data_IF_933823103867
#
_entry.id   IF_933823103867
#
_cell.length_a   1.000
_cell.length_b   1.000
_cell.length_c   1.000
_cell.angle_alpha   90.00
_cell.angle_beta   90.00
_cell.angle_gamma   90.00
#
_symmetry.space_group_name_H-M   'P 1'
#
loop_
_entity.id
_entity.type
_entity.pdbx_description
1 polymer ?
#
# COMPACT_ATOMS: atom_id res chain seq x y z
N UNK A 1 20.15 20.10 -10.40
CA UNK A 1 18.67 19.76 -10.21
C UNK A 1 17.91 20.75 -9.57
N UNK A 2 17.30 20.93 -9.57
CA UNK A 2 16.57 22.30 -8.82
C UNK A 2 15.17 21.47 -7.61
N UNK A 3 14.46 21.59 -7.29
CA UNK A 3 13.47 21.07 -6.16
C UNK A 3 12.16 21.00 -7.54
N UNK A 4 12.03 21.94 -8.27
CA UNK A 4 10.82 21.63 -9.09
C UNK A 4 10.81 20.66 -10.37
N UNK A 5 12.52 20.54 -10.34
CA UNK A 5 13.10 19.16 -11.69
C UNK A 5 12.66 17.97 -11.02
N UNK A 6 13.32 18.38 -9.43
CA UNK A 6 13.19 16.49 -8.70
C UNK A 6 11.49 16.25 -8.34
N UNK A 7 10.69 17.24 -7.82
CA UNK A 7 9.59 16.97 -7.87
C UNK A 7 8.46 16.44 -9.20
N UNK A 8 9.01 17.46 -10.47
CA UNK A 8 8.72 16.58 -11.78
C UNK A 8 8.84 15.06 -11.64
N UNK A 9 10.33 15.16 -11.75
CA UNK A 9 10.66 13.49 -11.80
C UNK A 9 10.15 12.66 -11.15
N UNK A 10 9.93 12.75 -9.48
CA UNK A 10 9.52 11.58 -8.97
C UNK A 10 7.45 11.68 -9.11
N UNK A 11 6.78 12.34 -9.67
CA UNK A 11 5.80 12.27 -9.98
C UNK A 11 5.57 11.47 -11.16
N UNK A 12 6.39 12.14 -12.36
CA UNK A 12 6.53 11.49 -13.38
C UNK A 12 6.52 9.97 -13.39
N UNK A 13 7.96 9.63 -12.86
CA UNK A 13 8.17 7.75 -12.48
C UNK A 13 6.79 7.41 -11.75
N UNK A 14 6.49 7.85 -10.85
CA UNK A 14 5.33 7.56 -10.00
C UNK A 14 4.34 7.04 -11.31
N UNK A 15 3.81 8.43 -12.19
CA UNK A 15 2.79 7.96 -12.84
C UNK A 15 3.14 6.65 -14.34
N UNK A 16 4.37 6.66 -14.71
CA UNK A 16 5.01 5.23 -15.52
C UNK A 16 4.98 4.61 -14.67
N UNK A 17 5.06 4.29 -13.31
CA UNK A 17 4.86 2.48 -12.73
C UNK A 17 3.72 2.26 -12.07
N UNK A 18 2.68 3.55 -11.90
CA UNK A 18 1.80 3.34 -11.88
C UNK A 18 0.41 2.16 -12.14
N UNK A 19 0.96 2.01 -13.89
CA UNK A 19 0.33 0.65 -14.39
C UNK A 19 1.14 -0.08 -15.33
N UNK A 20 2.51 0.25 -15.07
CA UNK A 20 3.51 -0.66 -15.84
C UNK A 20 4.54 -1.04 -14.38
N UNK A 21 4.95 -2.59 -14.68
CA UNK A 21 6.16 -3.07 -13.73
C UNK A 21 7.42 -2.11 -14.13
N UNK A 22 8.05 -1.63 -13.09
CA UNK A 22 9.57 -0.93 -13.06
C UNK A 22 10.31 -2.46 -13.91
N UNK A 23 11.22 -2.01 -14.68
CA UNK A 23 12.02 -2.53 -15.48
C UNK A 23 13.27 -3.53 -14.60
N UNK A 24 13.65 -2.77 -14.23
CA UNK A 24 14.85 -2.96 -12.45
C UNK A 24 14.14 -3.88 -12.16
N UNK A 25 13.00 -3.90 -11.73
CA UNK A 25 12.37 -5.28 -10.55
C UNK A 25 11.95 -6.27 -11.35
N UNK A 26 11.64 -6.15 -12.70
CA UNK A 26 11.04 -7.63 -13.38
C UNK A 26 12.25 -8.27 -13.84
N UNK A 27 13.80 -7.60 -13.97
CA UNK A 27 15.17 -8.31 -13.94
C UNK A 27 15.23 -9.11 -12.96
N UNK A 28 14.94 -7.84 -11.26
CA UNK A 28 15.33 -8.95 -10.14
C UNK A 28 14.49 -10.01 -9.93
N UNK A 29 13.35 -10.27 -10.61
CA UNK A 29 12.13 -11.47 -9.87
C UNK A 29 12.54 -12.34 -10.74
N UNK A 30 12.78 -11.98 -12.03
CA UNK A 30 13.57 -12.93 -13.24
C UNK A 30 14.96 -13.91 -13.12
N UNK A 31 15.95 -13.24 -12.24
CA UNK A 31 16.97 -13.75 -11.77
C UNK A 31 17.77 -12.95 -13.12
N UNK A 32 17.26 -11.76 -13.70
CA UNK A 32 18.28 -11.37 -15.12
C UNK A 32 18.88 -9.85 -14.92
N UNK A 33 19.25 -9.57 -14.03
CA UNK A 33 20.03 -8.63 -13.47
C UNK A 33 21.53 -8.83 -13.93
N UNK A 34 22.11 -7.51 -13.83
CA UNK A 34 23.29 -8.08 -15.20
C UNK A 34 24.57 -8.53 -13.80
N UNK A 35 23.83 -7.56 -12.82
CA UNK A 35 25.21 -7.79 -11.59
C UNK A 35 25.40 -8.63 -10.59
N UNK A 36 23.91 -9.94 -10.98
CA UNK A 36 23.47 -11.06 -10.10
C UNK A 36 24.17 -11.20 -9.05
N UNK A 37 22.60 -10.12 -8.36
CA UNK A 37 23.06 -10.22 -6.50
C UNK A 37 22.51 -11.47 -6.06
N UNK A 38 23.53 -12.02 -5.48
CA UNK A 38 23.14 -13.08 -4.89
C UNK A 38 24.47 -14.34 -4.62
N UNK A 39 24.37 -15.32 -3.87
CA UNK A 39 25.29 -16.21 -3.14
C UNK A 39 24.95 -17.41 -3.91
N UNK A 40 26.30 -18.18 -4.51
CA UNK A 40 26.41 -19.56 -5.15
C UNK A 40 24.89 -19.41 -6.23
N UNK A 41 25.03 -18.35 -6.66
CA UNK A 41 24.37 -18.39 -8.42
C UNK A 41 22.78 -18.35 -7.96
N UNK A 42 22.59 -18.03 -6.69
CA UNK A 42 20.80 -17.95 -6.58
C UNK A 42 20.18 -16.23 -6.13
N UNK A 43 19.29 -15.97 -7.07
CA UNK A 43 19.13 -14.54 -7.26
C UNK A 43 17.60 -14.27 -5.93
N UNK A 44 16.97 -15.61 -4.87
CA UNK A 44 15.88 -15.60 -4.19
C UNK A 44 16.55 -14.81 -2.67
N UNK A 45 17.97 -15.23 -2.79
CA UNK A 45 17.77 -14.09 -1.26
C UNK A 45 18.38 -12.67 -1.47
N UNK A 46 18.47 -12.33 -2.46
CA UNK A 46 18.17 -10.75 -3.13
C UNK A 46 17.18 -10.40 -3.13
N UNK A 47 16.39 -10.92 -3.72
CA UNK A 47 14.48 -10.97 -3.98
C UNK A 47 14.20 -10.57 -2.69
N UNK A 48 14.28 -11.66 -1.51
CA UNK A 48 13.51 -11.60 -0.27
C UNK A 48 14.02 -10.41 0.31
N UNK A 49 15.57 -10.18 0.45
CA UNK A 49 16.15 -9.53 1.13
C UNK A 49 15.84 -7.66 0.79
N UNK A 50 15.45 -7.67 -0.41
CA UNK A 50 15.35 -6.28 -1.16
C UNK A 50 13.72 -6.19 -0.76
N UNK A 51 12.88 -7.07 -1.55
CA UNK A 51 11.48 -6.53 -0.71
C UNK A 51 11.05 -5.91 0.70
N UNK A 52 11.69 -7.35 1.49
CA UNK A 52 11.54 -6.63 3.02
C UNK A 52 12.27 -5.12 3.10
N UNK A 53 13.32 -5.02 2.84
CA UNK A 53 13.54 -3.68 2.97
C UNK A 53 13.42 -2.44 2.06
N UNK A 54 12.94 -2.85 1.49
CA UNK A 54 12.08 -1.34 0.52
C UNK A 54 10.61 -1.93 1.38
N UNK A 55 9.76 -2.75 1.64
CA UNK A 55 8.47 -2.68 2.50
C UNK A 55 9.28 -1.75 3.81
N UNK A 56 9.96 -2.08 4.54
CA UNK A 56 10.45 -1.37 5.77
C UNK A 56 10.85 0.08 5.85
N UNK A 57 11.23 0.69 5.00
CA UNK A 57 12.18 1.47 4.12
C UNK A 57 10.80 2.43 3.46
N UNK A 58 9.69 1.92 2.97
CA UNK A 58 8.53 3.10 2.40
C UNK A 58 7.62 3.23 4.00
N UNK A 59 7.14 2.46 4.82
CA UNK A 59 6.52 2.08 5.98
C UNK A 59 7.00 2.67 7.30
N UNK A 60 8.14 1.90 7.45
CA UNK A 60 9.02 2.58 9.27
C UNK A 60 9.91 3.65 8.97
N UNK A 61 10.39 4.11 7.55
CA UNK A 61 11.30 5.42 7.46
C UNK A 61 10.69 6.42 6.94
N UNK A 62 9.97 6.48 5.28
CA UNK A 62 9.96 7.02 5.17
C UNK A 62 8.41 7.83 5.26
N UNK A 63 7.71 7.23 5.87
CA UNK A 63 6.21 7.80 6.04
C UNK A 63 5.96 8.25 7.73
N UNK A 64 6.86 7.33 8.60
CA UNK A 64 7.36 8.09 10.16
C UNK A 64 7.75 9.60 10.30
N UNK A 65 8.74 9.74 8.72
CA UNK A 65 9.53 10.99 8.67
C UNK A 65 8.79 12.36 7.84
N UNK A 66 7.80 11.44 7.46
CA UNK A 66 6.62 12.60 7.11
C UNK A 66 5.66 12.89 7.93
N UNK A 67 5.40 12.19 8.98
CA UNK A 67 4.81 12.42 9.68
C UNK A 67 5.09 13.42 10.95
N UNK A 68 6.43 12.85 11.21
CA UNK A 68 7.22 13.65 12.31
C UNK A 68 7.37 14.76 11.24
N UNK A 69 7.54 15.26 10.51
CA UNK A 69 7.71 16.34 9.22
C UNK A 69 6.76 17.16 9.92
N UNK A 70 5.29 16.88 9.36
CA UNK A 70 4.13 17.53 9.43
C UNK A 70 3.87 17.96 11.22
N UNK A 71 4.22 17.14 11.82
CA UNK A 71 3.87 17.59 13.93
C UNK A 71 4.99 18.32 14.38
N UNK A 72 6.53 18.21 13.86
CA UNK A 72 7.73 19.08 14.70
C UNK A 72 7.60 20.09 14.19
N UNK A 73 7.04 20.56 12.62
CA UNK A 73 7.22 21.69 11.84
C UNK A 73 8.95 22.45 11.93
N UNK A 74 9.72 21.44 11.99
CA UNK A 74 11.36 21.42 11.88
C UNK A 74 11.56 20.98 10.46
N UNK A 75 12.15 21.66 9.60
CA UNK A 75 12.82 20.58 8.55
C UNK A 75 14.48 20.82 8.72
N UNK A 76 15.21 20.79 9.51
CA UNK A 76 15.94 20.91 10.21
C UNK A 76 16.09 19.38 10.74
N UNK A 77 15.51 19.20 11.75
CA UNK A 77 15.25 17.78 12.33
C UNK A 77 14.88 16.65 11.19
N UNK A 78 13.63 17.11 10.31
CA UNK A 78 13.59 16.40 8.99
C UNK A 78 14.38 15.61 8.19
N UNK A 79 15.50 16.53 7.90
CA UNK A 79 16.41 16.56 7.19
C UNK A 79 17.95 15.48 7.55
N UNK A 80 17.87 15.60 9.31
CA UNK A 80 18.59 15.11 9.77
C UNK A 80 18.49 13.79 9.99
N UNK A 81 16.95 13.22 10.19
CA UNK A 81 16.54 11.94 9.58
C UNK A 81 17.00 11.44 8.33
N UNK A 82 16.40 11.93 7.51
CA UNK A 82 16.41 11.59 5.92
C UNK A 82 18.04 11.14 5.60
N UNK A 83 19.07 11.67 6.48
CA UNK A 83 20.39 11.54 6.24
C UNK A 83 20.96 10.70 6.40
N UNK A 84 20.50 10.35 7.66
CA UNK A 84 21.03 9.58 8.66
C UNK A 84 20.61 8.09 8.20
N UNK A 85 18.81 7.91 7.52
CA UNK A 85 18.50 6.74 7.50
C UNK A 85 18.34 6.02 6.39
N UNK A 86 18.32 7.19 5.01
CA UNK A 86 18.73 6.58 3.58
C UNK A 86 19.50 6.41 3.21
N UNK A 87 20.16 7.08 3.19
CA UNK A 87 22.00 6.49 2.42
C UNK A 87 22.10 5.09 2.31
N UNK A 88 22.12 4.40 3.19
CA UNK A 88 22.30 2.55 3.16
C UNK A 88 21.21 1.79 2.59
N UNK A 89 19.74 2.08 2.58
CA UNK A 89 19.13 1.82 1.91
C UNK A 89 18.82 1.97 0.52
N UNK A 90 18.87 3.13 0.32
CA UNK A 90 19.01 3.51 -0.93
C UNK A 90 20.37 2.72 -2.09
N UNK A 91 21.34 2.91 -2.00
CA UNK A 91 22.62 2.20 -1.86
C UNK A 91 22.16 0.55 -2.20
N UNK A 92 21.44 -0.06 -0.83
CA UNK A 92 21.40 -1.62 -1.60
C UNK A 92 20.31 -1.85 -2.26
N UNK A 93 19.41 -1.14 -2.16
CA UNK A 93 18.55 -1.58 -3.45
C UNK A 93 18.56 -1.44 -4.52
N UNK A 94 19.19 0.20 -4.82
CA UNK A 94 20.17 0.23 -5.73
C UNK A 94 20.36 -0.69 -6.59
N UNK A 95 21.41 -1.40 -5.81
CA UNK A 95 22.47 -2.08 -6.15
C UNK A 95 21.50 -3.71 -6.75
N UNK A 96 20.34 -4.21 -5.87
CA UNK A 96 19.39 -4.99 -6.37
C UNK A 96 18.33 -4.63 -7.00
N UNK A 97 18.34 -3.64 -7.72
CA UNK A 97 17.05 -3.87 -8.86
C UNK A 97 16.82 -2.42 -8.63
N UNK A 98 16.74 -1.40 -8.13
CA UNK A 98 16.14 -0.25 -7.80
C UNK A 98 17.10 0.81 -8.12
N UNK A 99 17.75 1.02 -9.66
CA UNK A 99 18.53 2.22 -9.88
C UNK A 99 18.08 3.32 -9.84
N UNK A 100 16.36 3.71 -10.18
CA UNK A 100 15.90 4.68 -10.12
C UNK A 100 15.38 5.01 -8.74
N UNK A 101 15.10 4.77 -8.09
CA UNK A 101 14.98 4.81 -7.24
C UNK A 101 16.27 5.09 -6.14
N UNK A 102 17.31 4.33 -6.65
CA UNK A 102 18.47 4.95 -6.27
C UNK A 102 18.97 6.26 -6.01
N UNK A 103 18.59 6.62 -7.49
CA UNK A 103 19.24 8.22 -8.50
C UNK A 103 18.25 8.67 -7.53
N UNK A 104 16.92 8.99 -7.38
CA UNK A 104 15.89 9.99 -7.05
C UNK A 104 15.76 10.27 -5.58
N UNK A 105 16.02 9.12 -5.02
CA UNK A 105 16.57 8.89 -3.39
C UNK A 105 17.81 10.00 -3.03
N UNK A 106 18.84 9.39 -3.82
CA UNK A 106 20.05 10.38 -3.75
C UNK A 106 20.09 11.93 -3.90
N UNK A 107 19.20 12.72 -5.12
CA UNK A 107 18.55 13.43 -5.50
C UNK A 107 18.08 14.32 -4.21
N UNK A 108 16.69 13.87 -3.90
CA UNK A 108 16.01 13.98 -2.95
C UNK A 108 17.76 14.36 -1.17
N UNK A 109 18.01 13.47 -1.24
CA UNK A 109 18.97 13.91 -0.01
C UNK A 109 19.76 15.80 -0.26
N UNK A 110 19.85 15.43 -1.91
CA UNK A 110 21.16 16.46 -2.32
C UNK A 110 20.03 17.96 -2.20
N UNK A 111 18.67 17.75 -2.76
CA UNK A 111 17.74 19.15 -2.56
C UNK A 111 17.54 19.34 -1.85
N UNK A 112 17.21 18.33 -1.21
CA UNK A 112 16.56 18.81 0.22
C UNK A 112 17.35 19.95 1.34
N UNK A 113 18.42 19.72 0.90
CA UNK A 113 19.10 20.56 1.52
C UNK A 113 19.27 21.94 1.95
N UNK A 114 18.73 22.31 0.20
CA UNK A 114 18.59 23.64 0.30
C UNK A 114 16.74 24.12 0.46
N UNK A 115 15.87 23.11 0.60
CA UNK A 115 14.32 23.38 0.71
C UNK A 115 13.90 24.37 2.03
N UNK A 116 12.52 25.20 1.27
CA UNK A 116 11.97 25.20 2.80
C UNK A 116 11.37 23.98 3.56
N UNK A 117 10.49 24.16 4.41
CA UNK A 117 9.46 23.43 5.01
C UNK A 117 8.28 22.40 3.89
N UNK A 118 7.89 23.71 3.30
CA UNK A 118 6.94 22.96 2.33
C UNK A 118 7.44 22.47 1.12
N UNK A 119 8.56 22.74 0.44
CA UNK A 119 9.46 22.00 -0.17
C UNK A 119 9.40 20.96 -0.32
N UNK A 120 10.21 20.90 1.05
CA UNK A 120 10.55 19.63 1.72
C UNK A 120 9.84 18.72 2.14
N UNK A 121 8.44 18.76 2.35
CA UNK A 121 7.02 17.96 2.61
C UNK A 121 6.56 17.50 1.13
N UNK A 122 6.85 18.07 -0.12
CA UNK A 122 6.30 18.30 -1.43
C UNK A 122 6.91 17.18 -1.52
N UNK A 123 8.10 16.86 -1.28
CA UNK A 123 9.47 15.83 -2.20
C UNK A 123 9.56 14.90 -1.15
N UNK A 124 8.88 14.58 0.21
CA UNK A 124 8.46 13.76 0.98
C UNK A 124 7.24 13.11 0.62
N UNK A 125 6.10 13.58 0.29
CA UNK A 125 4.78 13.39 -0.22
C UNK A 125 5.15 12.48 -1.39
N UNK A 126 5.73 13.36 -2.36
CA UNK A 126 5.96 12.40 -3.43
C UNK A 126 7.18 11.55 -3.82
N UNK A 127 8.32 11.25 -2.93
CA UNK A 127 8.80 10.01 -2.39
C UNK A 127 8.09 8.98 -2.08
N UNK A 128 7.23 9.40 -1.00
CA UNK A 128 6.82 8.15 -0.20
C UNK A 128 5.73 7.52 -1.45
N UNK A 129 4.39 8.43 -2.22
CA UNK A 129 4.08 7.84 -2.76
C UNK A 129 4.90 6.99 -3.94
N UNK A 130 5.85 7.28 -4.63
CA UNK A 130 7.02 6.61 -5.59
C UNK A 130 7.16 5.27 -5.12
N UNK A 131 7.58 4.98 -3.36
CA UNK A 131 8.15 4.19 -2.70
C UNK A 131 7.02 2.75 -2.55
N UNK A 132 5.99 3.06 -2.22
CA UNK A 132 4.55 2.66 -2.05
C UNK A 132 4.35 2.18 -3.75
N UNK A 133 4.10 2.75 -4.56
CA UNK A 133 4.35 2.41 -5.70
C UNK A 133 4.44 1.12 -6.06
N UNK A 134 6.05 1.57 -6.10
CA UNK A 134 6.93 0.44 -6.25
C UNK A 134 6.98 -0.73 -5.31
N UNK A 135 6.36 -0.63 -3.89
CA UNK A 135 6.46 -1.78 -3.31
C UNK A 135 5.12 -2.99 -3.80
N UNK A 136 4.08 -2.09 -4.28
CA UNK A 136 2.83 -2.85 -4.74
C UNK A 136 3.14 -3.88 -5.60
N UNK A 137 3.94 -3.43 -6.46
CA UNK A 137 4.76 -4.73 -8.41
C UNK A 137 5.65 -5.27 -6.77
N UNK A 138 6.52 -4.80 -6.09
CA UNK A 138 7.15 -5.96 -5.34
C UNK A 138 6.00 -7.28 -4.51
N UNK A 139 5.31 -6.61 -3.72
CA UNK A 139 4.26 -7.37 -3.19
C UNK A 139 3.21 -8.71 -3.97
N UNK A 140 3.07 -7.46 -5.17
CA UNK A 140 2.13 -8.37 -6.29
C UNK A 140 3.37 -9.88 -6.81
N UNK A 141 4.24 -9.76 -6.85
CA UNK A 141 5.03 -10.24 -8.16
C UNK A 141 6.37 -11.50 -7.02
N UNK A 142 6.11 -10.95 -5.80
CA UNK A 142 6.71 -12.07 -4.87
C UNK A 142 6.11 -13.68 -5.01
N UNK A 143 7.01 -14.63 -4.76
CA UNK A 143 6.80 -15.97 -5.08
C UNK A 143 6.09 -16.57 -3.41
N UNK A 144 4.39 -15.83 -3.17
CA UNK A 144 4.30 -16.45 -1.89
C UNK A 144 3.75 -18.03 -1.95
N UNK A 145 3.66 -18.65 -3.17
CA UNK A 145 3.30 -20.03 -3.32
C UNK A 145 4.84 -20.73 -2.25
N UNK A 146 5.50 -19.90 -2.09
CA UNK A 146 7.04 -20.64 -1.49
C UNK A 146 5.88 -21.28 -0.18
N UNK A 147 4.98 -20.46 0.32
CA UNK A 147 4.37 -20.71 1.68
C UNK A 147 3.81 -22.47 1.70
N UNK A 148 3.43 -22.94 0.79
CA UNK A 148 3.20 -24.28 0.56
C UNK A 148 4.15 -25.10 1.61
N UNK A 149 5.53 -25.10 1.03
CA UNK A 149 6.42 -25.87 1.75
C UNK A 149 6.57 -25.62 3.61
N UNK A 150 5.42 -24.53 3.85
CA UNK A 150 5.48 -24.24 5.29
C UNK A 150 4.20 -23.67 5.97
N UNK A 151 3.47 -24.95 5.80
CA UNK A 151 1.90 -24.75 6.53
C UNK A 151 2.22 -24.95 7.60
N UNK A 152 1.60 -24.70 8.23
CA UNK A 152 0.71 -25.31 9.71
C UNK A 152 0.11 -26.69 9.67
N UNK A 153 0.56 -27.96 10.30
CA UNK A 153 -0.28 -29.10 10.79
C UNK A 153 -2.00 -28.85 10.26
N UNK A 154 -2.16 -28.19 11.42
CA UNK A 154 -3.73 -27.96 11.44
C UNK A 154 -3.83 -27.03 10.36
N UNK A 155 -3.46 -26.64 9.67
CA UNK A 155 -4.28 -25.18 8.73
C UNK A 155 -4.36 -24.06 9.16
N UNK A 156 -5.60 -23.88 8.84
CA UNK A 156 -6.27 -22.30 9.50
C UNK A 156 -7.04 -22.81 10.31
N UNK A 157 -7.17 -23.66 11.49
CA UNK A 157 -8.18 -24.58 12.33
C UNK A 157 -8.79 -23.54 13.73
N UNK A 158 -7.47 -22.32 13.91
CA UNK A 158 -7.93 -21.14 14.42
C UNK A 158 -8.30 -20.40 14.18
N UNK A 159 -8.85 -19.92 13.24
CA UNK A 159 -9.82 -19.30 12.56
C UNK A 159 -11.01 -19.34 12.57
N UNK A 160 -11.91 -20.95 13.14
CA UNK A 160 -12.75 -21.24 13.29
C UNK A 160 -14.29 -20.52 14.27
N UNK A 161 -13.18 -20.25 15.40
CA UNK A 161 -13.79 -19.34 16.24
C UNK A 161 -13.59 -18.04 16.12
N UNK A 162 -13.42 -17.27 14.91
CA UNK A 162 -13.53 -16.36 14.39
C UNK A 162 -14.90 -15.93 13.95
N UNK A 163 -14.77 -16.87 13.01
CA UNK A 163 -16.22 -17.00 12.14
C UNK A 163 -17.41 -16.87 12.55
N UNK A 164 -17.21 -17.46 13.89
CA UNK A 164 -18.28 -17.91 14.61
C UNK A 164 -19.03 -16.85 15.83
N UNK A 165 -17.83 -15.64 16.23
CA UNK A 165 -18.56 -14.94 17.16
C UNK A 165 -19.13 -13.41 16.28
N UNK A 166 -20.15 -12.90 17.83
CA UNK A 166 -21.01 -12.05 17.16
C UNK A 166 -19.75 -10.73 16.88
N UNK A 167 -20.37 -10.68 15.39
CA UNK A 167 -19.64 -9.64 14.89
C UNK A 167 -21.19 -8.08 15.09
N UNK A 168 -20.78 -7.29 15.61
CA UNK A 168 -21.74 -6.22 15.33
C UNK A 168 -21.60 -5.17 14.31
N UNK A 169 -22.07 -4.95 13.42
CA UNK A 169 -22.40 -3.76 12.17
C UNK A 169 -22.73 -2.98 12.51
N UNK A 170 -21.89 -1.63 13.33
CA UNK A 170 -22.56 -0.15 13.98
C UNK A 170 -22.63 0.69 12.76
N UNK A 171 -22.66 0.73 11.69
CA UNK A 171 -22.49 1.80 10.54
C UNK A 171 -24.06 1.70 9.79
N UNK A 172 -23.98 3.17 9.56
CA UNK A 172 -25.24 3.22 8.81
C UNK A 172 -25.07 4.27 7.73
N UNK A 173 -25.40 3.73 6.14
CA UNK A 173 -25.19 4.01 5.39
C UNK A 173 -25.24 5.69 5.24
N UNK A 174 -24.80 6.37 4.59
CA UNK A 174 -24.31 8.01 4.02
C UNK A 174 -24.44 8.17 2.71
N UNK A 175 -24.50 9.55 2.65
CA UNK A 175 -24.98 9.41 1.14
C UNK A 175 -23.83 10.07 0.33
N UNK A 176 -22.40 9.98 1.22
CA UNK A 176 -21.28 10.12 0.66
C UNK A 176 -21.22 9.11 -0.32
N UNK A 177 -21.11 8.27 -1.54
CA UNK A 177 -21.12 7.01 -2.32
C UNK A 177 -19.72 6.93 -2.80
N UNK A 178 -19.02 6.33 -2.72
CA UNK A 178 -17.75 5.53 -4.10
C UNK A 178 -18.08 4.52 -4.64
N UNK A 179 -17.71 4.35 -5.14
CA UNK A 179 -17.69 2.93 -6.83
C UNK A 179 -16.45 2.32 -6.73
N UNK A 180 -16.29 0.65 -6.93
CA UNK A 180 -15.20 0.49 -6.81
C UNK A 180 -14.81 -0.87 -7.69
N UNK A 181 -14.33 -0.37 -8.43
CA UNK A 181 -14.72 -1.87 -9.86
C UNK A 181 -13.19 -2.61 -10.06
N UNK A 182 -13.49 -3.86 -10.55
CA UNK A 182 -12.45 -4.88 -10.53
C UNK A 182 -12.31 -5.17 -12.15
N UNK A 183 -10.63 -4.85 -12.76
CA UNK A 183 -11.08 -5.50 -13.87
C UNK A 183 -9.77 -6.44 -13.54
N UNK A 184 -10.11 -7.46 -14.33
CA UNK A 184 -10.43 -7.92 -15.53
C UNK A 184 -12.24 -8.54 -15.10
N UNK A 185 -12.18 -8.72 -14.01
CA UNK A 185 -13.22 -9.10 -13.45
C UNK A 185 -14.91 -8.99 -13.46
N UNK A 186 -14.81 -7.70 -14.08
CA UNK A 186 -16.30 -7.08 -14.11
C UNK A 186 -17.27 -6.82 -12.98
N UNK A 187 -16.76 -7.04 -11.71
CA UNK A 187 -17.49 -6.85 -10.47
C UNK A 187 -17.50 -5.18 -10.22
N UNK A 188 -18.64 -4.59 -9.89
CA UNK A 188 -18.28 -3.38 -8.89
C UNK A 188 -19.52 -3.48 -7.63
N UNK A 189 -19.01 -2.64 -6.57
CA UNK A 189 -19.77 -2.85 -5.63
C UNK A 189 -19.56 -0.89 -5.20
N UNK A 190 -20.47 -0.45 -4.27
CA UNK A 190 -20.89 0.93 -4.14
C UNK A 190 -20.55 0.69 -2.46
N UNK A 191 -19.69 1.61 -2.28
CA UNK A 191 -19.71 2.27 -0.43
C UNK A 191 -19.50 3.28 -0.11
N UNK A 192 -20.30 3.69 0.97
CA UNK A 192 -20.66 4.92 1.86
C UNK A 192 -19.53 5.56 2.63
N UNK A 193 -19.02 6.39 2.34
CA UNK A 193 -18.01 7.24 3.83
C UNK A 193 -18.45 7.21 5.01
N UNK A 194 -18.08 7.05 5.92
CA UNK A 194 -18.06 7.23 7.52
C UNK A 194 -17.54 9.35 7.75
N UNK A 195 -17.63 9.97 6.52
CA UNK A 195 -17.28 11.47 6.42
C UNK A 195 -17.75 12.07 8.09
N UNK A 196 -18.30 11.95 8.91
CA UNK A 196 -18.66 12.09 10.13
C UNK A 196 -17.56 11.38 11.45
N UNK A 197 -16.87 10.63 11.09
CA UNK A 197 -16.36 9.67 11.82
C UNK A 197 -14.51 9.72 11.83
N UNK A 198 -14.51 9.38 10.58
CA UNK A 198 -12.68 10.46 10.33
C UNK A 198 -12.83 11.48 8.92
N UNK A 199 -13.46 12.68 9.18
CA UNK A 199 -14.00 13.46 8.38
C UNK A 199 -12.71 14.04 7.16
N UNK A 200 -11.42 14.12 7.38
CA UNK A 200 -10.36 14.27 7.10
C UNK A 200 -9.69 12.91 5.85
N UNK A 201 -9.72 12.32 6.62
CA UNK A 201 -8.98 10.74 5.84
C UNK A 201 -10.13 10.87 5.12
N UNK A 202 -11.39 10.70 4.94
CA UNK A 202 -13.01 11.05 3.99
C UNK A 202 -12.11 11.80 3.04
N UNK A 203 -12.12 13.11 3.43
CA UNK A 203 -11.89 14.27 2.77
C UNK A 203 -10.45 13.87 1.43
N UNK A 204 -9.40 13.84 1.92
CA UNK A 204 -8.16 13.18 1.22
C UNK A 204 -8.66 11.86 0.31
N UNK A 205 -9.38 11.03 0.58
CA UNK A 205 -9.25 10.14 -0.57
C UNK A 205 -10.45 10.32 -1.36
N UNK A 206 -11.55 11.56 -1.01
CA UNK A 206 -12.29 12.13 -2.09
C UNK A 206 -11.59 12.88 -3.07
N UNK A 207 -10.23 14.16 -2.31
CA UNK A 207 -9.77 14.49 -3.38
C UNK A 207 -8.82 14.02 -3.97
N UNK A 208 -8.75 12.44 -3.65
CA UNK A 208 -7.73 11.65 -4.59
C UNK A 208 -8.36 10.79 -5.79
N UNK A 209 -9.84 11.15 -5.92
CA UNK A 209 -10.76 10.56 -6.90
C UNK A 209 -10.69 11.06 -8.24
N UNK A 210 -10.77 10.35 -9.18
CA UNK A 210 -10.59 9.21 -9.02
C UNK A 210 -9.21 8.42 -9.54
N UNK A 211 -9.14 7.27 -9.05
CA UNK A 211 -7.96 6.68 -9.16
C UNK A 211 -7.99 4.71 -9.21
N UNK A 212 -6.67 4.50 -9.92
CA UNK A 212 -6.68 2.99 -10.19
C UNK A 212 -5.33 2.13 -9.33
N UNK A 213 -5.25 1.52 -9.00
CA UNK A 213 -4.05 1.01 -8.54
C UNK A 213 -4.50 -0.91 -8.90
N UNK A 214 -3.26 -1.67 -8.47
CA UNK A 214 -3.32 -3.33 -8.54
C UNK A 214 -3.97 -3.71 -7.34
N UNK A 215 -4.55 -4.23 -7.40
CA UNK A 215 -5.13 -4.78 -6.06
C UNK A 215 -4.33 -6.13 -5.94
N UNK A 216 -4.02 -6.24 -4.35
CA UNK A 216 -3.43 -7.56 -3.04
C UNK A 216 -3.93 -8.26 -2.87
N UNK A 217 -3.78 -9.71 -1.96
CA UNK A 217 -4.48 -9.87 -0.93
C UNK A 217 -3.28 -10.09 0.46
N UNK A 218 -3.82 -9.57 1.06
CA UNK A 218 -2.45 -9.90 2.52
C UNK A 218 -2.19 -11.75 2.58
N UNK A 219 -1.08 -11.73 2.72
CA UNK A 219 -0.56 -12.88 3.05
C UNK A 219 -0.61 -13.41 4.69
N UNK A 220 -1.25 -12.62 5.48
CA UNK A 220 -1.25 -12.62 6.74
C UNK A 220 -2.91 -12.82 7.33
N UNK A 221 -3.35 -11.47 7.12
CA UNK A 221 -4.50 -11.04 8.11
C UNK A 221 -6.03 -11.43 7.73
N UNK A 222 -5.99 -12.60 6.60
CA UNK A 222 -7.01 -13.47 6.83
C UNK A 222 -8.16 -12.94 5.08
N UNK A 223 -9.03 -13.23 5.05
CA UNK A 223 -9.66 -12.83 3.85
C UNK A 223 -9.85 -11.16 4.04
N UNK A 224 -9.00 -10.30 3.52
CA UNK A 224 -9.09 -9.27 3.48
C UNK A 224 -8.38 -8.94 1.95
N UNK A 225 -8.68 -7.80 1.32
CA UNK A 225 -8.04 -7.33 -0.07
C UNK A 225 -7.67 -5.86 0.11
N UNK A 226 -6.32 -5.97 -0.39
CA UNK A 226 -5.94 -4.22 -0.23
C UNK A 226 -5.01 -3.60 -1.47
N UNK A 227 -5.36 -2.34 -1.79
CA UNK A 227 -4.29 -1.55 -2.42
C UNK A 227 -3.53 -0.39 -2.69
N UNK A 228 -2.58 -0.38 -2.53
CA UNK A 228 -1.76 0.64 -2.43
C UNK A 228 -2.34 1.58 -3.03
N UNK A 229 -2.94 3.10 -2.33
CA UNK A 229 -3.39 4.20 -2.91
C UNK A 229 -2.56 5.51 -3.49
N UNK A 230 -2.56 6.23 -4.93
CA UNK A 230 -2.15 7.67 -4.98
C UNK A 230 -2.18 8.56 -3.29
N UNK A 231 -3.17 7.87 -2.48
CA UNK A 231 -3.36 8.94 -1.16
C UNK A 231 -1.82 9.17 -0.26
N UNK A 232 -1.97 10.20 0.36
CA UNK A 232 -0.77 10.40 1.64
C UNK A 232 -1.09 10.80 2.32
N UNK A 233 -2.05 10.43 3.16
CA UNK A 233 -2.92 10.65 4.32
C UNK A 233 -1.63 10.57 5.68
N UNK A 234 -1.61 11.35 6.83
CA UNK A 234 -1.34 11.50 8.11
C UNK A 234 -2.19 12.25 8.89
N UNK A 235 -3.77 12.13 8.53
CA UNK A 235 -4.96 12.72 8.91
C UNK A 235 -4.87 11.87 10.10
N UNK A 236 -5.53 12.53 11.60
CA UNK A 236 -6.05 12.02 12.63
C UNK A 236 -7.39 11.29 12.67
N UNK A 237 -7.07 9.95 12.78
CA UNK A 237 -8.17 8.94 13.07
C UNK A 237 -8.80 8.43 14.47
N UNK A 238 -9.62 9.46 14.56
CA UNK A 238 -10.47 9.20 15.92
C UNK A 238 -11.21 8.09 15.57
N UNK A 239 -11.51 7.16 14.68
CA UNK A 239 -12.45 5.83 14.73
C UNK A 239 -11.36 4.95 14.10
N UNK A 240 -11.28 4.00 14.82
CA UNK A 240 -10.86 2.66 14.35
C UNK A 240 -11.17 1.24 14.78
N UNK A 241 -11.71 0.45 14.10
CA UNK A 241 -11.73 -1.16 14.52
C UNK A 241 -10.81 -1.95 14.38
N UNK A 242 -10.91 -2.36 15.24
CA UNK A 242 -10.31 -3.88 15.41
C UNK A 242 -10.35 -4.84 13.70
N UNK A 243 -9.49 -5.49 13.61
CA UNK A 243 -9.61 -5.99 11.96
C UNK A 243 -9.99 -7.05 12.03
N UNK A 244 -10.43 -8.09 12.90
CA UNK A 244 -10.67 -9.23 13.27
C UNK A 244 -12.16 -9.36 13.47
N UNK A 245 -12.64 -8.37 13.99
CA UNK A 245 -14.18 -8.23 14.67
C UNK A 245 -14.45 -7.19 13.72
N UNK A 246 -14.03 -7.00 12.29
CA UNK A 246 -14.97 -5.87 11.40
C UNK A 246 -15.60 -6.51 10.51
N UNK A 247 -17.13 -5.96 10.21
CA UNK A 247 -17.93 -6.48 9.76
C UNK A 247 -17.59 -6.86 7.89
N UNK A 248 -18.42 -7.71 7.56
CA UNK A 248 -18.36 -7.92 5.76
C UNK A 248 -18.22 -6.79 5.72
N UNK A 249 -17.50 -6.33 4.11
CA UNK A 249 -17.88 -5.19 3.48
C UNK A 249 -17.11 -3.72 4.32
N UNK A 250 -16.49 -3.69 5.43
CA UNK A 250 -15.96 -2.91 5.84
C UNK A 250 -14.53 -2.62 5.31
N UNK A 251 -14.68 -1.15 5.07
CA UNK A 251 -13.81 -0.08 4.20
C UNK A 251 -12.76 0.48 5.33
N UNK A 252 -11.00 -0.04 5.14
CA UNK A 252 -10.73 0.68 6.18
C UNK A 252 -9.05 1.20 5.24
N UNK A 253 -8.65 2.13 5.90
CA UNK A 253 -7.43 2.82 5.60
C UNK A 253 -6.17 2.44 6.20
N UNK A 254 -4.92 2.03 5.44
CA UNK A 254 -3.47 1.33 6.57
C UNK A 254 -2.83 3.11 6.15
N UNK A 255 -2.69 4.35 6.78
CA UNK A 255 -1.81 4.72 6.72
C UNK A 255 -0.52 4.61 7.34
N UNK A 256 -0.19 4.05 7.88
CA UNK A 256 1.01 3.60 8.12
C UNK A 256 1.84 2.45 7.33
N UNK A 257 0.66 1.84 7.23
CA UNK A 257 1.38 0.50 6.96
C UNK A 257 1.19 0.64 5.01
N UNK A 258 1.45 1.69 4.58
CA UNK A 258 1.73 1.92 2.95
C UNK A 258 0.37 2.72 2.27
N UNK A 259 0.03 3.34 3.24
CA UNK A 259 -1.12 4.09 2.43
C UNK A 259 -2.57 3.39 1.51
N UNK A 260 -2.60 2.01 2.16
CA UNK A 260 -3.59 1.11 1.75
C UNK A 260 -5.05 1.47 1.61
N UNK A 261 -5.81 1.19 1.08
CA UNK A 261 -7.28 1.07 0.96
C UNK A 261 -7.23 -0.65 0.68
N UNK A 262 -8.03 -0.87 2.00
CA UNK A 262 -8.41 -2.27 2.50
C UNK A 262 -10.18 -2.38 2.50
N UNK A 263 -10.43 -3.79 2.06
CA UNK A 263 -11.83 -4.21 1.90
C UNK A 263 -12.07 -5.56 2.68
N UNK A 264 -12.98 -6.08 4.23
CA UNK A 264 -13.08 -7.08 4.50
C UNK A 264 -14.01 -8.00 3.60
N UNK A 265 -13.98 -9.06 3.05
CA UNK A 265 -14.83 -9.87 2.65
C UNK A 265 -15.19 -11.17 3.42
N UNK A 266 -14.20 -11.57 4.55
CA UNK A 266 -14.22 -12.74 5.75
C UNK A 266 -13.74 -12.79 6.34
N UNK A 267 -13.81 -13.81 7.20
CA UNK A 267 -12.45 -14.08 8.23
C UNK A 267 -11.21 -13.35 8.07
N UNK A 268 -10.62 -13.02 9.43
CA UNK A 268 -9.23 -12.37 9.52
C UNK A 268 -9.16 -12.30 11.05
N UNK A 269 -7.76 -12.49 11.13
CA UNK A 269 -6.92 -12.80 12.56
C UNK A 269 -6.38 -11.91 13.27
N UNK A 270 -6.09 -10.72 12.32
CA UNK A 270 -5.12 -9.64 12.80
C UNK A 270 -6.22 -8.64 13.99
N UNK A 271 -5.71 -8.30 15.11
CA UNK A 271 -6.43 -7.75 16.29
C UNK A 271 -5.96 -6.58 16.29
N UNK A 272 -4.80 -5.88 14.98
CA UNK A 272 -4.76 -4.13 15.06
C UNK A 272 -6.17 -3.45 14.76
N UNK A 273 -5.88 -2.60 15.95
CA UNK A 273 -6.89 -1.28 15.37
C UNK A 273 -6.46 -0.37 14.07
N UNK A 274 -7.68 -0.38 13.28
CA UNK A 274 -7.54 -0.04 11.50
C UNK A 274 -8.69 1.32 11.42
N UNK A 275 -7.94 2.65 11.01
CA UNK A 275 -8.90 3.48 10.65
C UNK A 275 -10.23 3.12 10.15
N UNK A 276 -11.49 2.98 10.23
CA UNK A 276 -12.43 3.25 9.36
C UNK A 276 -12.67 4.00 8.16
N UNK A 277 -12.98 3.88 6.85
CA UNK A 277 -13.51 4.82 5.73
C UNK A 277 -14.71 4.69 6.04
N UNK A 278 -15.51 3.71 5.44
CA UNK A 278 -16.86 3.56 5.51
C UNK A 278 -17.18 1.72 5.09
N UNK A 279 -18.31 1.20 4.47
CA UNK A 279 -18.93 0.22 3.87
C UNK A 279 -19.33 -0.01 2.51
N UNK A 280 -19.01 -1.21 2.61
CA UNK A 280 -19.86 -1.60 0.83
C UNK A 280 -21.31 -1.60 1.57
N UNK A 281 -22.11 -1.16 0.46
CA UNK A 281 -23.30 -1.12 0.90
C UNK A 281 -23.99 -2.83 0.84
N UNK A 282 -25.02 -3.24 2.02
CA UNK A 282 -25.48 -4.34 2.10
C UNK A 282 -25.81 -4.78 0.69
N UNK A 283 -26.72 -4.73 -0.34
CA UNK A 283 -26.56 -5.28 -1.66
C UNK A 283 -25.95 -5.75 -1.95
N UNK A 284 -24.77 -5.05 -1.93
CA UNK A 284 -23.26 -5.42 -3.01
C UNK A 284 -22.24 -6.44 -2.53
N UNK A 285 -22.28 -7.06 -0.81
CA UNK A 285 -21.84 -7.75 -0.05
C UNK A 285 -21.51 -9.11 -0.76
N UNK A 286 -22.29 -9.69 -1.43
CA UNK A 286 -22.47 -10.56 -1.60
C UNK A 286 -21.19 -10.99 -2.66
N UNK A 287 -20.97 -9.77 -3.58
CA UNK A 287 -19.90 -9.57 -4.76
C UNK A 287 -18.84 -10.22 -3.83
N UNK A 288 -18.26 -9.32 -2.71
CA UNK A 288 -16.99 -9.35 -2.22
C UNK A 288 -16.02 -10.54 -2.22
N UNK A 289 -16.71 -11.83 -2.22
CA UNK A 289 -16.21 -13.20 -1.92
C UNK A 289 -15.64 -14.11 -3.41
N UNK A 290 -16.01 -13.31 -4.41
CA UNK A 290 -16.17 -13.87 -6.22
C UNK A 290 -14.77 -12.88 -6.37
N UNK A 291 -14.62 -11.33 -5.71
CA UNK A 291 -13.23 -10.67 -5.57
C UNK A 291 -12.42 -11.07 -4.80
N UNK A 292 -12.90 -10.89 -3.34
CA UNK A 292 -11.39 -11.95 -2.23
C UNK A 292 -10.56 -13.12 -2.92
N UNK A 293 -11.73 -13.78 -3.48
CA UNK A 293 -10.69 -15.29 -4.17
C UNK A 293 -9.96 -15.21 -5.29
N UNK A 294 -10.43 -13.98 -6.54
CA UNK A 294 -9.54 -13.96 -7.55
C UNK A 294 -8.42 -13.21 -7.53
N UNK A 295 -8.06 -12.20 -6.27
CA UNK A 295 -7.37 -11.92 -5.68
C UNK A 295 -6.32 -12.39 -5.02
N UNK A 296 -7.22 -13.44 -4.07
CA UNK A 296 -5.92 -14.36 -3.23
C UNK A 296 -5.07 -15.27 -4.89
N UNK A 297 -6.11 -15.91 -5.56
CA UNK A 297 -5.43 -16.64 -7.01
C UNK A 297 -4.03 -15.84 -7.37
N UNK A 298 -4.70 -14.58 -7.80
CA UNK A 298 -3.84 -13.12 -8.49
C UNK A 298 -2.31 -13.37 -8.16
N UNK A 299 -2.79 -12.93 -6.45
CA UNK A 299 -1.70 -12.35 -5.62
C UNK A 299 -0.56 -13.69 -5.31
N UNK A 300 -1.59 -14.89 -4.99
CA UNK A 300 -0.53 -16.19 -4.43
C UNK A 300 0.44 -16.78 -5.78
N UNK A 301 -0.78 -17.18 -6.84
CA UNK A 301 0.25 -18.07 -7.87
C UNK A 301 0.33 -17.59 -8.77
N UNK A 302 -1.61 -16.72 -9.61
CA UNK A 302 -0.98 -16.95 -11.07
C UNK A 302 -0.89 -15.50 -11.36
N UNK A 303 -0.32 -14.92 -10.58
CA UNK A 303 0.05 -13.03 -11.07
C UNK A 303 -0.33 -12.44 -11.97
N UNK A 304 -2.05 -12.63 -12.08
CA UNK A 304 -2.68 -12.22 -12.86
C UNK A 304 -3.12 -10.62 -12.60
N UNK A 305 -2.94 -9.68 -12.88
CA UNK A 305 -2.77 -8.45 -12.67
C UNK A 305 -4.36 -8.08 -12.39
N UNK A 306 -5.02 -7.93 -11.49
CA UNK A 306 -6.19 -7.32 -10.88
C UNK A 306 -6.12 -5.72 -10.94
N UNK A 307 -7.38 -5.14 -11.21
CA UNK A 307 -7.00 -3.79 -11.13
C UNK A 307 -8.05 -3.12 -10.73
N UNK A 308 -7.78 -2.38 -9.66
CA UNK A 308 -9.27 -1.58 -8.47
C UNK A 308 -9.30 -0.21 -8.99
N UNK A 309 -10.05 0.26 -10.29
CA UNK A 309 -10.60 1.76 -9.87
C UNK A 309 -11.55 2.10 -8.68
N UNK A 310 -10.89 3.32 -8.30
CA UNK A 310 -12.30 4.01 -7.22
C UNK A 310 -12.69 4.96 -8.23
N UNK A 311 -13.41 5.73 -7.70
CA UNK A 311 -14.39 6.91 -8.15
C UNK A 311 -15.46 6.96 -7.24
N UNK A 312 -16.01 8.45 -7.62
CA UNK A 312 -17.45 8.90 -7.25
C UNK A 312 -18.51 8.47 -7.38
N UNK A 313 -19.37 8.20 -7.01
CA UNK A 313 -20.61 7.70 -7.44
C UNK A 313 -21.18 8.78 -7.81
N UNK A 314 -21.99 9.27 -9.01
CA UNK A 314 -23.03 9.88 -9.33
C UNK A 314 -23.92 11.00 -8.22
N UNK A 315 -23.87 12.50 -8.22
CA UNK A 315 -25.26 12.69 -7.50
C UNK A 315 -26.45 12.05 -8.41
#
# INVERSE_FOLDING_TARGET
>A
MSYLDLLADLQAETAGIARQEPEGYRKLRTGTLENRPGSEGAYFGALDIAHGMLRDFAMYTVYPTLALHREQHDVGVSRAVVRQMFPTVLNYLGYSGFPEMKRLGHQLLEVSGHCDWAQFEQLLVAFLRYVNTLYAWCYHWFPWNLGDAMRYPDGDAHKAPLAGGDIVDTLVPTDTLIRLRWAPLGIEVRAFLCVDRNPELCQELLDALPFTCLQSHPMVSGESIFAWTPLTSTAPTPFKEEIRTAPIGRLRFSQRTGQKLTLQYGVTSEDILSPVLGSVLPEDRHLLRAVGTAVWASTYESKVEIWLTVERCPA
#
